data_IF_987220091150
#
_entry.id   IF_987220091150
#
_cell.length_a   1.000
_cell.length_b   1.000
_cell.length_c   1.000
_cell.angle_alpha   90.00
_cell.angle_beta   90.00
_cell.angle_gamma   90.00
#
_symmetry.space_group_name_H-M   'P 1'
#
loop_
_entity.id
_entity.type
_entity.pdbx_description
1 polymer ?
#
# COMPACT_ATOMS: atom_id res chain seq x y z
N UNK A 1 -36.51 -24.53 25.83
CA UNK A 1 -36.11 -24.56 24.41
C UNK A 1 -34.89 -23.91 24.92
N UNK A 2 -33.73 -24.60 24.39
CA UNK A 2 -32.31 -24.17 24.53
C UNK A 2 -31.80 -23.52 23.47
N UNK A 3 -31.61 -21.80 24.06
CA UNK A 3 -31.43 -20.69 23.37
C UNK A 3 -29.91 -21.16 22.64
N UNK A 4 -30.10 -21.59 21.18
CA UNK A 4 -28.96 -21.55 20.15
C UNK A 4 -27.86 -20.16 20.51
N UNK A 5 -27.04 -20.64 20.94
CA UNK A 5 -25.71 -20.02 21.05
C UNK A 5 -25.45 -19.34 20.30
N UNK A 6 -25.58 -17.88 19.56
CA UNK A 6 -25.22 -16.94 18.61
C UNK A 6 -23.40 -17.34 18.75
N UNK A 7 -23.68 -17.72 16.65
CA UNK A 7 -22.15 -17.69 16.29
C UNK A 7 -21.29 -15.92 16.00
N UNK A 8 -20.49 -15.89 17.23
CA UNK A 8 -19.69 -14.49 16.91
C UNK A 8 -18.79 -14.60 15.98
N UNK A 9 -18.10 -15.61 15.63
CA UNK A 9 -16.83 -15.93 14.32
C UNK A 9 -16.90 -14.66 13.11
N UNK A 10 -17.91 -15.09 12.17
CA UNK A 10 -18.28 -13.79 11.14
C UNK A 10 -18.04 -12.72 11.50
N UNK A 11 -18.48 -11.91 13.06
CA UNK A 11 -18.57 -10.47 13.32
C UNK A 11 -16.91 -10.02 13.89
N UNK A 12 -15.96 -11.33 14.55
CA UNK A 12 -14.93 -11.21 15.04
C UNK A 12 -13.98 -10.94 13.28
N UNK A 13 -13.75 -12.10 12.33
CA UNK A 13 -13.19 -12.09 11.30
C UNK A 13 -13.30 -10.38 10.39
N UNK A 14 -14.52 -9.95 10.60
CA UNK A 14 -15.13 -9.07 9.84
C UNK A 14 -14.15 -7.84 10.57
N UNK A 15 -14.58 -7.66 11.77
CA UNK A 15 -13.57 -6.73 12.82
C UNK A 15 -12.09 -6.82 12.23
N UNK A 16 -11.18 -8.08 12.12
CA UNK A 16 -9.76 -8.27 12.16
C UNK A 16 -9.78 -7.32 10.61
N UNK A 17 -10.23 -7.81 10.03
CA UNK A 17 -10.15 -7.35 8.61
C UNK A 17 -10.66 -6.05 8.39
N UNK A 18 -11.35 -5.60 8.96
CA UNK A 18 -11.50 -3.75 8.93
C UNK A 18 -10.33 -3.11 9.63
N UNK A 19 -9.83 -3.84 10.64
CA UNK A 19 -8.85 -3.05 11.13
C UNK A 19 -7.88 -3.39 10.75
N UNK A 20 -7.34 -4.40 10.42
CA UNK A 20 -6.12 -4.47 9.17
C UNK A 20 -5.76 -3.91 8.61
N UNK A 21 -7.27 -3.73 7.93
CA UNK A 21 -7.31 -2.74 6.40
C UNK A 21 -7.48 -1.15 6.77
N UNK A 22 -7.30 -0.79 7.94
CA UNK A 22 -7.42 0.17 8.28
C UNK A 22 -5.76 1.00 8.46
N UNK A 23 -5.40 -0.08 9.07
CA UNK A 23 -3.83 0.06 9.45
C UNK A 23 -2.86 0.22 8.11
N UNK A 24 -3.02 -1.45 7.42
CA UNK A 24 -2.62 -1.24 6.09
C UNK A 24 -3.29 0.37 5.18
N UNK A 25 -3.87 0.68 5.05
CA UNK A 25 -4.08 2.05 4.35
C UNK A 25 -3.38 3.12 5.10
N UNK A 26 -3.62 3.43 6.00
CA UNK A 26 -2.54 4.95 7.13
C UNK A 26 -1.14 4.67 6.44
N UNK A 27 -0.74 3.32 6.64
CA UNK A 27 0.52 2.97 6.64
C UNK A 27 0.97 3.09 4.93
N UNK A 28 0.61 2.80 3.89
CA UNK A 28 0.09 3.75 2.27
C UNK A 28 0.17 4.60 2.14
N UNK A 29 -0.51 5.16 2.98
CA UNK A 29 -0.88 6.94 2.51
C UNK A 29 0.76 7.76 3.29
N UNK A 30 1.15 7.15 4.22
CA UNK A 30 2.43 7.66 4.75
C UNK A 30 3.49 7.16 3.86
N UNK A 31 3.81 5.62 3.59
CA UNK A 31 4.55 5.51 2.83
C UNK A 31 4.60 5.97 1.06
N UNK A 32 3.55 6.16 0.60
CA UNK A 32 3.63 7.11 -0.82
C UNK A 32 4.01 8.33 -0.65
N UNK A 33 3.78 8.68 0.62
CA UNK A 33 4.46 10.56 1.14
C UNK A 33 6.23 10.42 1.10
N UNK A 34 6.28 9.48 1.73
CA UNK A 34 7.42 9.32 2.19
C UNK A 34 8.78 8.90 0.96
N UNK A 35 7.82 7.89 -0.29
CA UNK A 35 9.20 7.83 -1.34
C UNK A 35 9.09 9.03 -2.21
N UNK A 36 7.84 9.63 -2.32
CA UNK A 36 7.80 11.46 -2.81
C UNK A 36 8.86 12.58 -2.04
N UNK A 37 9.32 12.16 -1.00
CA UNK A 37 10.47 12.97 -0.66
C UNK A 37 11.82 13.16 -1.80
N UNK A 38 11.85 12.13 -2.53
CA UNK A 38 12.78 12.11 -3.90
C UNK A 38 12.37 13.36 -5.10
N UNK A 39 10.83 13.52 -5.06
CA UNK A 39 10.46 14.43 -6.04
C UNK A 39 11.54 16.28 -4.96
N UNK A 40 11.71 16.10 -3.62
CA UNK A 40 12.45 17.17 -3.33
C UNK A 40 14.01 17.26 -3.77
N UNK A 41 14.21 16.16 -3.09
CA UNK A 41 15.87 16.13 -3.72
C UNK A 41 16.11 13.90 -2.93
N UNK A 42 17.49 14.04 -3.64
CA UNK A 42 18.07 12.78 -3.45
C UNK A 42 18.53 12.75 -1.88
N UNK A 43 18.54 14.08 -1.44
CA UNK A 43 19.57 13.76 0.67
C UNK A 43 17.99 13.93 0.73
N UNK A 44 16.59 14.70 0.33
CA UNK A 44 15.46 14.34 1.37
C UNK A 44 15.34 12.37 1.46
N UNK A 45 15.35 12.22 0.60
CA UNK A 45 15.02 11.14 0.29
C UNK A 45 15.77 9.79 1.26
N UNK A 46 16.98 10.03 1.34
CA UNK A 46 18.40 9.42 1.95
C UNK A 46 17.89 10.10 3.27
N UNK A 47 17.87 11.52 3.72
CA UNK A 47 17.07 11.55 5.46
C UNK A 47 15.72 10.45 5.66
N UNK A 48 15.03 10.36 4.72
CA UNK A 48 13.76 9.60 5.07
C UNK A 48 14.27 8.25 5.44
N UNK A 49 15.19 7.44 4.55
CA UNK A 49 15.79 6.56 4.75
C UNK A 49 16.12 6.22 6.47
N UNK A 50 17.36 7.12 6.54
CA UNK A 50 18.12 7.04 8.08
C UNK A 50 17.30 7.33 9.00
N UNK A 51 15.95 7.79 8.91
CA UNK A 51 15.02 8.21 9.68
C UNK A 51 14.72 6.56 10.09
N UNK A 52 13.98 5.47 9.22
CA UNK A 52 13.01 4.63 9.50
C UNK A 52 14.51 3.36 9.95
N UNK A 53 15.91 4.03 9.34
CA UNK A 53 16.80 3.52 10.21
C UNK A 53 17.45 3.40 11.62
N UNK A 54 16.47 4.51 12.20
CA UNK A 54 17.05 4.53 13.56
C UNK A 54 17.76 5.98 13.56
N UNK A 55 18.27 6.85 12.91
CA UNK A 55 19.68 7.01 12.74
C UNK A 55 19.34 8.75 13.90
N UNK A 56 17.80 8.95 14.17
CA UNK A 56 17.35 10.27 14.83
C UNK A 56 17.49 9.66 16.07
N UNK A 57 17.32 8.24 16.67
CA UNK A 57 17.09 7.89 17.82
C UNK A 57 18.57 7.70 18.83
N UNK A 58 19.32 6.80 17.76
CA UNK A 58 20.15 6.40 18.31
C UNK A 58 21.29 6.46 17.88
N UNK A 59 22.07 7.62 16.77
CA UNK A 59 23.20 8.28 16.37
C UNK A 59 23.92 7.62 15.23
N UNK A 60 23.13 6.30 15.12
CA UNK A 60 23.68 5.51 14.20
C UNK A 60 22.46 4.76 12.94
N UNK A 61 22.65 4.18 12.13
CA UNK A 61 21.83 3.58 11.36
C UNK A 61 21.33 1.81 11.75
N UNK A 62 20.36 1.25 11.68
CA UNK A 62 20.41 0.01 11.60
C UNK A 62 19.31 -0.35 10.54
N UNK A 63 19.74 -0.98 10.31
CA UNK A 63 19.21 -1.71 8.58
C UNK A 63 17.82 -2.83 8.86
N UNK A 64 18.15 -3.64 9.94
CA UNK A 64 17.45 -4.57 10.56
C UNK A 64 16.40 -3.93 11.35
N UNK A 65 16.13 -2.54 11.33
CA UNK A 65 14.68 -2.10 12.08
C UNK A 65 13.77 -2.07 10.36
N UNK A 66 14.45 -1.74 9.24
CA UNK A 66 13.30 -1.56 8.42
C UNK A 66 13.19 -3.31 8.34
N UNK A 67 13.46 -4.70 8.40
CA UNK A 67 13.43 -5.96 8.06
C UNK A 67 12.46 -6.03 8.96
N UNK A 68 12.28 -5.51 10.21
CA UNK A 68 11.60 -5.93 11.29
C UNK A 68 10.29 -4.76 11.23
N UNK A 69 10.06 -4.06 10.83
CA UNK A 69 8.61 -3.04 10.24
C UNK A 69 8.20 -3.50 8.97
N UNK A 70 9.15 -3.83 7.97
CA UNK A 70 8.35 -4.87 6.65
C UNK A 70 8.11 -6.35 7.38
N UNK A 71 8.40 -6.82 8.14
CA UNK A 71 7.88 -8.18 8.37
C UNK A 71 6.34 -8.34 9.20
N UNK A 72 6.24 -6.91 9.73
CA UNK A 72 5.28 -6.90 10.66
C UNK A 72 4.26 -6.34 9.81
N UNK A 73 4.52 -5.44 9.01
CA UNK A 73 3.98 -5.17 7.62
C UNK A 73 3.25 -6.37 7.05
N UNK A 74 4.07 -7.23 6.73
CA UNK A 74 3.81 -8.71 5.95
C UNK A 74 3.04 -9.62 6.87
N UNK A 75 2.66 -9.56 7.92
CA UNK A 75 2.05 -10.19 8.81
C UNK A 75 0.49 -9.92 8.74
N UNK A 76 0.03 -8.35 8.89
CA UNK A 76 -0.49 -7.48 9.15
C UNK A 76 -1.26 -7.39 7.92
N UNK A 77 -0.74 -7.57 6.91
CA UNK A 77 -1.13 -8.15 5.43
C UNK A 77 -1.66 -9.43 4.46
N UNK A 78 -1.10 -10.57 5.21
CA UNK A 78 -1.24 -11.56 5.00
C UNK A 78 -2.68 -12.22 5.72
N UNK A 79 -2.72 -11.43 7.12
CA UNK A 79 -3.83 -11.91 8.03
C UNK A 79 -5.17 -11.24 7.45
N UNK A 80 -4.75 -9.22 6.69
CA UNK A 80 -5.43 -8.70 6.06
C UNK A 80 -6.34 -9.90 4.82
N UNK A 81 -5.38 -10.24 3.95
CA UNK A 81 -5.73 -11.06 3.06
C UNK A 81 -6.54 -12.25 3.20
N UNK A 82 -6.14 -13.09 4.43
CA UNK A 82 -6.72 -14.75 4.47
C UNK A 82 -8.03 -14.49 5.45
N UNK A 83 -8.42 -13.09 5.99
CA UNK A 83 -9.92 -12.59 6.50
C UNK A 83 -10.57 -11.94 5.30
N UNK A 84 -10.24 -11.71 3.96
CA UNK A 84 -10.72 -11.00 3.07
C UNK A 84 -11.07 -12.10 2.13
N UNK A 85 -10.07 -13.27 1.90
CA UNK A 85 -10.14 -14.33 1.17
C UNK A 85 -11.78 -15.06 1.00
N UNK A 86 -11.98 -15.11 2.63
CA UNK A 86 -13.14 -15.64 2.66
C UNK A 86 -14.81 -15.45 1.99
N UNK A 87 -14.78 -14.23 1.49
CA UNK A 87 -15.58 -13.59 1.01
C UNK A 87 -15.85 -13.53 -0.65
N UNK A 88 -14.86 -14.20 -0.69
CA UNK A 88 -14.53 -14.56 -2.54
C UNK A 88 -15.09 -15.43 -3.11
N UNK A 89 -15.57 -15.52 -4.28
CA UNK A 89 -16.55 -16.77 -4.93
C UNK A 89 -15.55 -17.43 -5.40
N UNK A 90 -15.89 -19.28 -4.37
CA UNK A 90 -15.31 -20.29 -4.34
C UNK A 90 -15.25 -20.98 -5.28
N UNK A 91 -15.71 -20.76 -6.27
CA UNK A 91 -15.64 -21.43 -7.70
C UNK A 91 -16.11 -20.13 -8.63
N UNK A 92 -15.72 -20.86 -9.89
CA UNK A 92 -15.89 -20.50 -11.62
C UNK A 92 -17.26 -19.86 -11.55
N UNK A 93 -18.56 -21.14 -11.17
CA UNK A 93 -19.48 -20.99 -11.39
C UNK A 93 -20.43 -20.08 -10.27
N UNK A 94 -20.01 -19.52 -9.05
CA UNK A 94 -20.22 -18.75 -8.12
C UNK A 94 -19.35 -16.85 -8.51
N UNK A 95 -18.81 -17.06 -9.58
CA UNK A 95 -17.91 -16.00 -10.19
C UNK A 95 -18.78 -15.43 -11.03
N UNK A 96 -19.05 -16.05 -11.76
CA UNK A 96 -19.87 -15.72 -13.14
C UNK A 96 -21.23 -15.86 -12.56
N UNK A 97 -21.91 -15.89 -11.46
CA UNK A 97 -23.22 -15.59 -10.71
C UNK A 97 -23.23 -14.27 -10.72
N UNK A 98 -22.12 -13.97 -9.35
CA UNK A 98 -21.93 -12.65 -9.28
C UNK A 98 -21.40 -11.71 -10.26
N UNK A 99 -20.78 -12.05 -10.97
CA UNK A 99 -20.07 -11.13 -11.82
C UNK A 99 -22.03 -10.56 -13.02
N UNK A 100 -22.91 -11.45 -13.08
CA UNK A 100 -24.06 -11.45 -13.89
C UNK A 100 -25.21 -10.64 -12.60
N UNK A 101 -24.82 -10.83 -11.42
CA UNK A 101 -25.35 -10.01 -10.54
C UNK A 101 -25.28 -8.29 -10.88
N UNK A 102 -23.51 -8.20 -10.47
CA UNK A 102 -22.86 -7.10 -10.73
C UNK A 102 -23.50 -6.08 -11.92
N UNK A 103 -23.69 -6.98 -12.87
CA UNK A 103 -23.86 -6.24 -14.38
C UNK A 103 -25.50 -5.88 -14.26
N UNK A 104 -26.25 -6.74 -13.82
CA UNK A 104 -27.73 -6.13 -13.65
C UNK A 104 -28.30 -4.83 -12.61
N UNK A 105 -27.66 -5.17 -11.53
CA UNK A 105 -27.77 -4.20 -10.36
C UNK A 105 -27.00 -2.53 -10.84
N UNK A 106 -26.13 -2.51 -12.13
CA UNK A 106 -25.83 -1.05 -11.90
C UNK A 106 -25.53 -0.52 -11.22
N UNK A 107 -25.34 -0.46 -9.81
CA UNK A 107 -24.82 0.33 -8.37
C UNK A 107 -23.32 0.25 -8.89
N UNK A 108 -23.17 1.75 -8.41
CA UNK A 108 -21.68 1.91 -8.86
C UNK A 108 -20.62 1.50 -7.58
N UNK A 109 -21.27 1.29 -6.20
CA UNK A 109 -20.75 0.60 -5.03
C UNK A 109 -20.43 -1.08 -5.45
N UNK A 110 -21.45 -1.45 -6.04
CA UNK A 110 -20.99 -2.96 -6.11
C UNK A 110 -20.05 -3.02 -7.14
N UNK A 111 -19.74 -1.81 -8.13
CA UNK A 111 -18.34 -2.16 -9.11
C UNK A 111 -17.23 -1.43 -8.36
N UNK A 112 -17.11 -0.83 -7.42
CA UNK A 112 -16.05 -0.39 -6.89
C UNK A 112 -15.65 -1.81 -5.50
N UNK A 113 -16.74 -2.44 -5.38
CA UNK A 113 -16.47 -4.04 -4.51
C UNK A 113 -15.68 -4.65 -5.35
N UNK A 114 -15.81 -4.92 -6.79
CA UNK A 114 -15.08 -5.93 -7.79
C UNK A 114 -13.72 -5.15 -8.22
N UNK A 115 -13.94 -4.33 -8.03
CA UNK A 115 -12.48 -3.09 -8.19
C UNK A 115 -11.26 -3.71 -7.17
N UNK A 116 -12.21 -3.36 -6.07
CA UNK A 116 -11.64 -3.67 -4.98
C UNK A 116 -11.05 -5.20 -4.28
N UNK A 117 -11.71 -6.13 -5.04
CA UNK A 117 -11.66 -7.52 -5.11
C UNK A 117 -10.25 -8.05 -5.84
N UNK A 118 -9.83 -7.20 -7.34
CA UNK A 118 -9.21 -7.36 -8.01
C UNK A 118 -8.08 -6.66 -8.18
N UNK A 119 -7.65 -5.92 -7.54
CA UNK A 119 -6.81 -5.14 -7.04
C UNK A 119 -6.53 -5.66 -5.66
N UNK A 120 -6.90 -6.17 -4.90
CA UNK A 120 -6.60 -7.02 -3.61
C UNK A 120 -5.85 -8.58 -4.07
N UNK A 121 -5.93 -8.75 -4.97
CA UNK A 121 -5.80 -10.68 -5.47
C UNK A 121 -4.26 -9.89 -6.36
N UNK A 122 -4.20 -9.06 -7.21
CA UNK A 122 -2.79 -8.19 -7.64
C UNK A 122 -2.14 -8.00 -6.80
N UNK A 123 -2.31 -7.17 -5.72
CA UNK A 123 -1.49 -7.05 -4.59
C UNK A 123 -1.72 -7.99 -3.65
N UNK A 124 -2.01 -9.20 -3.90
CA UNK A 124 -1.66 -10.24 -2.56
C UNK A 124 0.25 -11.04 -3.44
N UNK A 125 0.09 -10.82 -5.11
CA UNK A 125 1.40 -11.51 -5.64
C UNK A 125 2.34 -10.13 -5.70
N UNK A 126 1.87 -8.88 -6.31
CA UNK A 126 2.95 -7.94 -6.62
C UNK A 126 3.54 -6.82 -4.95
N UNK A 127 2.59 -6.81 -4.14
CA UNK A 127 2.88 -6.84 -2.49
C UNK A 127 3.78 -7.58 -2.11
N UNK A 128 3.49 -8.91 -1.98
CA UNK A 128 4.24 -10.05 -1.20
C UNK A 128 5.85 -10.03 -2.14
N UNK A 129 6.04 -9.59 -3.20
CA UNK A 129 7.72 -9.81 -3.72
C UNK A 129 8.15 -8.37 -2.92
N UNK A 130 7.23 -6.92 -3.36
CA UNK A 130 7.64 -5.79 -2.61
C UNK A 130 8.29 -6.28 -1.17
N UNK A 131 7.60 -6.75 -0.03
CA UNK A 131 7.75 -6.59 1.29
C UNK A 131 9.13 -7.58 1.60
N UNK A 132 9.11 -8.84 1.12
CA UNK A 132 9.93 -9.62 0.68
C UNK A 132 11.19 -8.81 0.42
N UNK A 133 11.22 -8.34 -0.57
CA UNK A 133 12.81 -7.54 -0.88
C UNK A 133 12.77 -6.62 0.39
N UNK A 134 11.36 -5.84 0.50
CA UNK A 134 12.33 -4.72 1.93
C UNK A 134 12.87 -5.72 2.98
N UNK A 135 11.92 -6.59 3.43
CA UNK A 135 12.52 -7.45 4.40
C UNK A 135 13.86 -7.91 4.17
N UNK A 136 14.86 -8.85 3.19
CA UNK A 136 15.65 -9.44 2.86
C UNK A 136 16.62 -8.84 2.70
N UNK A 137 16.41 -7.47 1.80
CA UNK A 137 17.32 -6.35 1.48
C UNK A 137 17.07 -4.99 1.95
N UNK A 138 17.53 -5.00 3.63
CA UNK A 138 17.15 -3.53 4.03
C UNK A 138 18.19 -2.40 4.01
N UNK A 139 19.44 -3.02 3.87
CA UNK A 139 20.78 -2.27 3.10
C UNK A 139 20.71 -1.41 2.20
N UNK A 140 19.79 -2.07 1.24
CA UNK A 140 19.45 -1.63 -0.32
C UNK A 140 18.39 -0.38 -0.52
N UNK A 141 18.33 0.60 0.25
CA UNK A 141 17.26 1.31 0.35
C UNK A 141 17.43 2.90 0.57
N UNK A 142 17.08 3.46 -0.41
CA UNK A 142 17.60 4.98 -0.67
C UNK A 142 17.43 5.10 -1.83
N UNK A 143 17.95 6.52 -2.18
CA UNK A 143 18.02 7.22 -3.51
C UNK A 143 18.52 6.16 -4.40
N UNK A 144 19.87 6.16 -4.55
CA UNK A 144 20.48 5.41 -5.70
C UNK A 144 19.88 3.79 -5.79
N UNK A 145 20.02 3.32 -4.57
CA UNK A 145 19.89 1.64 -4.44
C UNK A 145 18.41 1.55 -4.87
N UNK A 146 17.35 2.70 -4.73
CA UNK A 146 16.32 2.23 -5.11
C UNK A 146 15.51 2.42 -6.98
N UNK A 147 16.63 3.28 -7.62
CA UNK A 147 16.32 3.35 -8.66
C UNK A 147 17.09 2.28 -9.26
N UNK A 148 18.14 2.02 -8.71
CA UNK A 148 18.76 0.57 -9.63
C UNK A 148 18.14 -0.17 -9.94
N UNK A 149 17.54 -0.41 -8.38
CA UNK A 149 16.62 -1.60 -8.27
C UNK A 149 15.63 -1.81 -9.79
N UNK A 150 14.55 -0.53 -10.23
CA UNK A 150 13.80 -0.20 -10.58
C UNK A 150 14.02 -0.62 -12.03
N UNK A 151 15.38 -0.02 -12.20
CA UNK A 151 15.97 -0.11 -14.10
C UNK A 151 16.72 -1.55 -14.01
N UNK A 152 18.09 -1.57 -13.29
CA UNK A 152 18.66 -2.60 -13.15
C UNK A 152 17.81 -4.17 -13.08
N UNK A 153 17.67 -3.94 -12.19
CA UNK A 153 16.67 -5.52 -11.59
C UNK A 153 15.22 -5.12 -12.33
N UNK A 154 14.76 -4.26 -13.18
CA UNK A 154 13.83 -4.31 -13.91
C UNK A 154 12.60 -4.88 -12.99
N UNK A 155 12.43 -4.12 -11.93
CA UNK A 155 11.54 -3.75 -10.80
C UNK A 155 10.34 -3.03 -11.03
N UNK A 156 10.70 -1.69 -12.23
CA UNK A 156 9.75 -1.11 -12.66
C UNK A 156 7.93 -1.12 -13.07
N UNK A 157 8.07 -2.60 -13.99
CA UNK A 157 6.81 -2.97 -14.59
C UNK A 157 5.84 -3.41 -12.72
N UNK A 158 7.09 -3.97 -12.08
CA UNK A 158 6.22 -4.43 -10.94
C UNK A 158 5.34 -3.14 -10.24
N UNK A 159 6.52 -2.64 -9.90
CA UNK A 159 6.29 -1.50 -8.90
C UNK A 159 5.13 -0.27 -9.26
N UNK A 160 5.03 0.03 -10.64
CA UNK A 160 3.65 0.71 -11.33
C UNK A 160 2.45 -0.16 -11.38
N UNK A 161 2.46 -1.45 -11.44
CA UNK A 161 1.25 -2.26 -10.87
C UNK A 161 0.70 -1.91 -9.63
N UNK A 162 2.13 -2.25 -9.08
CA UNK A 162 1.57 -2.39 -7.31
C UNK A 162 1.20 -0.73 -6.79
N UNK A 163 1.60 0.21 -7.43
CA UNK A 163 1.28 1.41 -6.87
C UNK A 163 -0.41 1.96 -7.29
N UNK A 164 -0.71 1.64 -8.50
CA UNK A 164 -2.19 1.66 -9.31
C UNK A 164 -2.94 0.60 -8.64
N UNK A 165 -2.69 -0.59 -8.09
CA UNK A 165 -3.64 -1.53 -7.45
C UNK A 165 -3.63 -0.94 -6.01
N UNK A 166 -2.12 -0.36 -5.39
CA UNK A 166 -3.06 -0.29 -3.47
C UNK A 166 -3.24 0.95 -3.35
N UNK A 167 -3.27 2.10 -4.46
CA UNK A 167 -3.74 3.30 -3.86
C UNK A 167 -5.38 2.82 -4.29
N UNK A 168 -5.36 2.44 -5.77
CA UNK A 168 -7.02 2.37 -5.50
C UNK A 168 -7.96 1.27 -4.56
N UNK A 169 -6.91 0.29 -4.31
CA UNK A 169 -7.69 -0.48 -3.33
C UNK A 169 -8.02 0.05 -2.24
N UNK A 170 -6.99 1.03 -1.43
CA UNK A 170 -6.80 1.64 -0.15
C UNK A 170 -7.66 2.70 0.35
N UNK A 171 -8.07 3.34 -1.06
CA UNK A 171 -8.71 4.26 -0.97
C UNK A 171 -10.77 4.14 -1.35
N UNK A 172 -10.41 3.06 -1.93
CA UNK A 172 -11.79 2.46 -2.19
C UNK A 172 -12.41 1.50 -1.13
N UNK A 173 -11.26 0.62 -0.02
CA UNK A 173 -10.96 0.29 0.78
C UNK A 173 -11.97 1.25 2.09
N UNK A 174 -11.20 2.39 2.43
CA UNK A 174 -11.31 2.88 3.22
C UNK A 174 -12.67 3.98 2.68
N UNK A 175 -13.27 4.00 1.49
CA UNK A 175 -14.47 4.82 1.43
C UNK A 175 -15.62 3.38 1.96
N UNK A 176 -15.56 2.55 1.42
CA UNK A 176 -16.10 1.17 2.30
C UNK A 176 -16.10 1.03 3.47
N UNK A 177 -15.20 1.24 4.67
CA UNK A 177 -15.27 0.54 5.91
C UNK A 177 -15.84 1.93 6.14
N UNK A 178 -15.79 3.68 6.39
CA UNK A 178 -16.56 4.88 6.17
C UNK A 178 -18.01 4.62 6.24
N UNK A 179 -18.53 3.95 5.49
CA UNK A 179 -19.85 3.53 5.25
C UNK A 179 -20.52 2.26 5.82
N UNK A 180 -19.29 1.31 6.03
CA UNK A 180 -20.01 0.36 7.12
C UNK A 180 -19.57 0.67 8.42
N UNK A 181 -19.24 1.68 8.88
CA UNK A 181 -19.10 2.28 10.60
C UNK A 181 -19.99 3.42 10.50
N UNK A 182 -20.62 3.49 9.19
CA UNK A 182 -21.59 5.06 9.67
C UNK A 182 -20.57 6.33 9.65
N UNK A 183 -19.39 6.30 9.34
CA UNK A 183 -18.98 7.10 9.78
C UNK A 183 -19.35 7.83 8.63
N UNK A 184 -19.15 9.71 8.40
CA UNK A 184 -19.88 10.27 7.66
C UNK A 184 -20.95 10.34 6.68
N UNK A 185 -21.62 9.98 7.83
CA UNK A 185 -23.60 9.79 7.11
C UNK A 185 -24.07 10.78 8.06
N UNK A 186 -24.25 12.39 7.10
CA UNK A 186 -24.74 13.51 7.33
C UNK A 186 -26.19 13.57 7.23
N UNK A 187 -26.88 14.69 7.87
CA UNK A 187 -28.59 14.81 7.83
C UNK A 187 -28.87 14.41 6.48
N UNK A 188 -28.24 14.24 5.32
CA UNK A 188 -29.08 13.98 3.78
C UNK A 188 -27.81 12.98 3.26
N UNK A 189 -27.69 11.82 3.84
CA UNK A 189 -26.59 10.39 3.68
C UNK A 189 -26.32 10.13 2.05
N UNK A 190 -27.48 10.62 1.13
CA UNK A 190 -27.65 10.51 0.11
C UNK A 190 -25.86 11.50 -0.68
N UNK A 191 -26.60 12.84 -0.36
CA UNK A 191 -24.89 14.34 -0.40
C UNK A 191 -24.16 14.04 -0.09
N UNK A 192 -24.30 13.23 1.27
CA UNK A 192 -22.88 12.85 2.04
C UNK A 192 -21.75 11.71 1.50
N UNK A 193 -22.45 10.93 1.18
CA UNK A 193 -22.04 9.68 0.01
C UNK A 193 -21.49 10.57 -0.85
N UNK A 194 -22.08 11.07 -1.50
CA UNK A 194 -21.37 11.57 -3.07
C UNK A 194 -20.42 12.75 -2.90
N UNK A 195 -20.18 13.60 -1.71
CA UNK A 195 -19.41 14.00 -1.54
C UNK A 195 -17.94 13.58 -1.33
N UNK A 196 -18.01 12.17 0.22
CA UNK A 196 -16.98 11.65 0.23
C UNK A 196 -16.56 10.88 -0.81
N UNK A 197 -17.51 10.22 -1.39
CA UNK A 197 -17.03 9.42 -3.18
C UNK A 197 -16.53 10.63 -4.08
N UNK A 198 -16.39 11.63 -4.41
CA UNK A 198 -15.95 12.54 -5.13
C UNK A 198 -14.66 12.81 -4.21
N UNK A 199 -14.24 13.03 -2.93
CA UNK A 199 -12.89 13.14 -2.41
C UNK A 199 -12.25 12.08 -2.20
N UNK A 200 -12.63 10.50 -1.82
CA UNK A 200 -11.98 9.49 -2.48
C UNK A 200 -11.36 9.50 -4.05
N UNK A 201 -12.32 9.74 -5.08
CA UNK A 201 -11.89 10.26 -6.49
C UNK A 201 -10.46 10.87 -6.36
N UNK A 202 -10.97 11.40 -5.81
CA UNK A 202 -9.53 12.95 -6.27
C UNK A 202 -8.43 12.29 -5.33
N UNK A 203 -8.96 11.90 -3.78
CA UNK A 203 -7.60 11.38 -3.36
C UNK A 203 -6.53 9.80 -3.86
N UNK A 204 -7.51 9.70 -4.72
CA UNK A 204 -6.88 8.72 -5.95
C UNK A 204 -6.21 9.15 -6.98
N UNK A 205 -6.33 9.97 -7.62
CA UNK A 205 -5.84 10.80 -8.53
C UNK A 205 -4.67 11.17 -7.95
N UNK A 206 -4.85 12.33 -7.08
CA UNK A 206 -3.32 12.90 -6.27
C UNK A 206 -2.37 11.23 -5.75
N UNK A 207 -3.06 10.69 -5.51
CA UNK A 207 -1.16 9.80 -4.88
C UNK A 207 -1.36 9.06 -5.87
N UNK A 208 -1.99 8.80 -7.41
CA UNK A 208 -1.47 8.10 -8.13
C UNK A 208 -0.58 9.24 -9.01
N UNK A 209 -0.86 10.43 -9.17
CA UNK A 209 -0.19 11.16 -9.64
C UNK A 209 1.29 11.64 -8.81
N UNK A 210 1.28 11.85 -7.51
CA UNK A 210 2.56 11.81 -7.12
C UNK A 210 3.50 10.44 -6.76
N UNK A 211 2.82 9.07 -6.70
CA UNK A 211 3.60 7.92 -6.85
C UNK A 211 4.23 7.81 -8.21
N UNK A 212 3.61 8.36 -9.68
CA UNK A 212 3.72 7.97 -10.75
C UNK A 212 5.11 9.34 -11.14
N UNK A 213 5.13 10.35 -10.61
CA UNK A 213 6.11 11.29 -10.30
C UNK A 213 7.26 10.57 -9.76
N UNK A 214 7.21 10.29 -8.86
CA UNK A 214 8.21 9.61 -7.76
C UNK A 214 8.70 8.05 -8.75
N UNK A 215 8.00 7.52 -9.19
CA UNK A 215 8.43 6.23 -10.16
C UNK A 215 9.47 6.94 -10.77
N UNK A 216 9.01 7.41 -12.26
CA UNK A 216 9.64 8.50 -13.18
C UNK A 216 11.05 9.20 -12.52
N UNK A 217 10.88 9.49 -11.34
CA UNK A 217 12.74 10.44 -10.71
C UNK A 217 13.06 9.12 -10.72
N UNK A 218 12.96 8.29 -9.70
CA UNK A 218 13.50 7.25 -9.72
C UNK A 218 14.26 6.65 -11.40
N UNK A 219 13.18 6.40 -11.80
CA UNK A 219 13.78 5.86 -13.38
C UNK A 219 14.86 6.88 -13.67
N UNK A 220 14.38 7.47 -13.77
CA UNK A 220 15.29 9.14 -14.33
C UNK A 220 16.79 8.41 -13.69
N UNK A 221 16.80 9.08 -12.59
CA UNK A 221 17.79 8.47 -11.96
C UNK A 221 18.76 7.13 -12.03
N UNK A 222 17.78 6.43 -12.44
CA UNK A 222 18.75 4.57 -12.34
C UNK A 222 19.34 4.84 -13.95
N UNK A 223 18.82 5.31 -14.87
CA UNK A 223 19.00 5.39 -16.29
C UNK A 223 19.68 6.51 -16.57
N UNK A 224 20.17 7.72 -15.52
CA UNK A 224 21.50 8.73 -15.62
C UNK A 224 22.59 8.85 -15.25
N UNK A 225 22.32 7.65 -13.97
CA UNK A 225 23.29 7.68 -12.66
C UNK A 225 24.17 7.15 -13.06
N UNK A 226 25.71 7.05 -13.21
CA UNK A 226 26.61 5.96 -13.17
C UNK A 226 26.76 5.15 -11.36
N UNK A 227 26.60 4.08 -11.45
CA UNK A 227 26.73 3.33 -10.50
C UNK A 227 28.16 2.45 -9.86
N UNK A 228 29.02 2.63 -11.17
CA UNK A 228 30.43 2.18 -10.98
C UNK A 228 30.92 2.36 -9.66
N UNK A 229 30.70 3.55 -8.65
CA UNK A 229 30.90 3.39 -7.18
C UNK A 229 30.25 3.13 -5.83
N UNK A 230 29.05 2.50 -6.55
CA UNK A 230 28.30 1.64 -6.10
C UNK A 230 26.46 2.25 -5.86
N UNK A 231 25.82 1.74 -5.32
CA UNK A 231 24.56 2.01 -5.32
C UNK A 231 24.54 2.81 -3.90
N UNK A 232 25.29 3.13 -3.20
CA UNK A 232 24.75 3.58 -2.00
C UNK A 232 25.21 5.29 -2.16
N UNK A 233 24.17 5.89 -1.36
CA UNK A 233 24.20 7.43 -1.55
C UNK A 233 25.03 8.04 -0.61
N UNK A 234 26.18 9.00 -0.95
CA UNK A 234 26.86 9.24 0.09
C UNK A 234 26.29 10.68 0.62
N UNK A 235 25.88 10.91 1.08
CA UNK A 235 25.37 12.34 2.20
C UNK A 235 26.23 13.41 2.29
N UNK A 236 25.44 15.04 1.51
CA UNK A 236 26.53 15.85 1.49
C UNK A 236 26.80 16.43 3.26
N UNK A 237 25.38 16.43 3.61
CA UNK A 237 25.13 16.85 5.38
C UNK A 237 25.60 16.06 6.39
N UNK A 238 25.10 14.58 6.22
CA UNK A 238 25.86 13.43 7.01
C UNK A 238 26.51 12.79 7.34
N UNK A 239 27.48 13.08 7.61
CA UNK A 239 28.81 12.07 7.54
C UNK A 239 28.15 10.96 8.72
N UNK A 240 28.10 9.91 8.10
CA UNK A 240 28.08 8.29 8.67
C UNK A 240 29.14 7.71 9.38
N UNK A 241 30.11 7.89 10.20
CA UNK A 241 31.69 7.53 10.96
C UNK A 241 31.28 5.90 10.12
N UNK A 242 32.22 5.53 9.73
CA UNK A 242 32.24 3.63 9.18
C UNK A 242 32.59 3.44 11.25
N UNK A 243 32.35 2.41 11.59
CA UNK A 243 32.71 1.77 11.74
C UNK A 243 32.72 0.04 11.62
#
# INVERSE_FOLDING_TARGET
MKQKKIDKTPARLDFIQSSTGLILAIFIMGHILFEASILISNEAMYKMTIMFEGYYFFGETYPGIISFLAASIFIIFILHAATAMRKFPSDYKRYKLMKEHVSTMKHEDTSLWMVQMLTGFIMFFAGSIHLYIMMTQPSNIGPFASSSRIVDEFMGPLYFVLLISVVVHAFVGLYRLALKWGFMEGKNTKVSRARFKLFMKFMIVAYILIGLASLAKYTYIGINHDFSDGVKYKSETIHLEKH
#
